data_IF_947581829865
#
_entry.id   IF_947581829865
#
_cell.length_a   1.000
_cell.length_b   1.000
_cell.length_c   1.000
_cell.angle_alpha   90.00
_cell.angle_beta   90.00
_cell.angle_gamma   90.00
#
_symmetry.space_group_name_H-M   'P 1'
#
loop_
_entity.id
_entity.type
_entity.pdbx_description
1 polymer ?
#
# COMPACT_ATOMS: atom_id res chain seq x y z
N UNK A 1 14.63 -10.65 5.15
CA UNK A 1 13.96 -10.78 5.26
C UNK A 1 13.04 -9.85 5.48
N UNK A 2 11.72 -9.44 5.34
CA UNK A 2 11.19 -8.17 5.60
C UNK A 2 10.11 -8.92 6.88
N UNK A 3 10.56 -7.47 7.80
CA UNK A 3 9.75 -7.72 8.97
C UNK A 3 7.70 -7.66 8.97
N UNK A 4 7.48 -7.00 8.26
CA UNK A 4 6.29 -6.14 7.78
C UNK A 4 5.18 -7.61 7.54
N UNK A 5 6.19 -8.36 6.15
CA UNK A 5 5.45 -9.23 5.75
C UNK A 5 5.46 -10.71 6.68
N UNK A 6 6.30 -10.66 7.78
CA UNK A 6 6.34 -12.08 9.01
C UNK A 6 5.11 -11.95 9.72
N UNK A 7 4.71 -10.27 9.91
CA UNK A 7 3.84 -10.17 10.80
C UNK A 7 2.87 -10.16 9.79
N UNK A 8 2.28 -10.08 8.74
CA UNK A 8 0.92 -10.41 7.80
C UNK A 8 0.71 -11.88 8.03
N UNK A 9 1.89 -12.75 7.74
CA UNK A 9 1.83 -14.23 7.18
C UNK A 9 1.87 -14.93 8.40
N UNK A 10 2.37 -14.33 9.63
CA UNK A 10 1.88 -15.03 11.15
C UNK A 10 1.08 -15.66 11.44
N UNK A 11 1.25 -16.91 11.27
CA UNK A 11 0.06 -17.73 12.61
C UNK A 11 0.16 -17.33 13.84
N UNK A 12 1.04 -16.54 14.47
CA UNK A 12 1.16 -16.56 16.09
C UNK A 12 0.24 -15.26 16.09
N UNK A 13 -0.92 -15.03 16.44
CA UNK A 13 -1.88 -13.62 17.05
C UNK A 13 -0.75 -12.65 17.76
N UNK A 14 0.29 -12.90 18.68
CA UNK A 14 1.15 -11.66 19.19
C UNK A 14 1.97 -10.85 18.33
N UNK A 15 2.35 -11.88 17.28
CA UNK A 15 3.54 -11.28 16.29
C UNK A 15 2.15 -10.74 15.14
N UNK A 16 1.67 -11.43 14.82
CA UNK A 16 -0.05 -10.84 13.46
C UNK A 16 -0.10 -9.66 13.86
N UNK A 17 -0.46 -9.44 15.34
CA UNK A 17 -1.62 -8.38 15.75
C UNK A 17 -0.55 -7.57 16.52
N UNK A 18 0.74 -7.52 16.73
CA UNK A 18 1.56 -6.19 17.02
C UNK A 18 1.94 -5.29 16.04
N UNK A 19 1.69 -4.28 16.85
CA UNK A 19 1.18 -2.60 16.55
C UNK A 19 2.21 -2.30 15.28
N UNK A 20 1.98 -1.79 13.94
CA UNK A 20 2.35 -1.40 12.99
C UNK A 20 4.00 -0.55 13.43
N UNK A 21 2.89 1.12 14.26
CA UNK A 21 3.84 1.65 14.69
C UNK A 21 4.95 1.50 15.84
N UNK A 22 5.36 0.22 16.20
CA UNK A 22 6.22 -0.38 17.12
C UNK A 22 7.77 -0.43 15.87
N UNK A 23 7.38 -1.10 14.81
CA UNK A 23 7.80 -1.26 13.67
C UNK A 23 8.56 -0.32 13.14
N UNK A 24 7.65 0.77 12.73
CA UNK A 24 7.94 1.43 11.63
C UNK A 24 8.56 2.57 12.37
N UNK A 25 8.75 2.88 14.07
CA UNK A 25 8.92 4.12 14.72
C UNK A 25 10.75 3.83 14.37
N UNK A 26 11.31 2.99 14.67
CA UNK A 26 12.43 2.26 15.08
C UNK A 26 12.84 2.36 13.65
N UNK A 27 12.67 2.00 12.75
CA UNK A 27 12.80 2.27 11.36
C UNK A 27 13.85 3.17 10.88
N UNK A 28 14.91 2.87 9.95
CA UNK A 28 15.28 4.59 8.94
C UNK A 28 14.17 4.43 7.99
N UNK A 29 14.37 5.50 6.97
CA UNK A 29 13.99 6.27 6.01
C UNK A 29 14.38 5.29 4.83
N UNK A 30 15.32 4.51 4.84
CA UNK A 30 15.93 3.70 3.81
C UNK A 30 15.25 2.25 4.11
N UNK A 31 15.41 2.08 5.29
CA UNK A 31 14.20 0.28 6.01
C UNK A 31 12.98 0.40 5.63
N UNK A 32 12.30 1.57 5.78
CA UNK A 32 11.03 1.69 5.39
C UNK A 32 10.63 1.58 3.51
N UNK A 33 11.16 2.16 3.14
CA UNK A 33 11.39 2.15 1.45
C UNK A 33 11.03 0.86 1.44
N UNK A 34 12.71 -0.16 1.78
CA UNK A 34 12.63 -1.17 1.55
C UNK A 34 11.46 -1.80 2.05
N UNK A 35 10.96 -2.17 3.01
CA UNK A 35 9.72 -2.58 3.17
C UNK A 35 8.60 -2.14 2.51
N UNK A 36 8.31 -1.14 2.13
CA UNK A 36 7.56 -0.45 0.97
C UNK A 36 7.30 -1.36 0.20
N UNK A 37 8.43 -1.67 -0.77
CA UNK A 37 9.17 -2.44 -1.91
C UNK A 37 8.54 -3.90 -1.57
N UNK A 38 9.10 -4.41 -0.73
CA UNK A 38 8.29 -5.46 -0.54
C UNK A 38 7.31 -5.87 -0.13
N UNK A 39 6.59 -5.33 0.78
CA UNK A 39 5.20 -5.29 0.98
C UNK A 39 4.21 -4.99 -0.35
N UNK A 40 4.51 -4.41 -1.33
CA UNK A 40 3.92 -3.60 -2.75
C UNK A 40 4.15 -5.24 -3.97
N UNK A 41 5.44 -5.65 -3.70
CA UNK A 41 5.77 -7.03 -4.57
C UNK A 41 5.10 -7.68 -3.61
N UNK A 42 4.50 -7.83 -2.87
CA UNK A 42 4.34 -9.34 -2.05
C UNK A 42 2.86 -9.18 -2.17
N UNK A 43 1.67 -8.17 -2.24
CA UNK A 43 0.42 -8.05 -2.50
C UNK A 43 0.10 -8.20 -3.96
N UNK A 44 1.24 -8.19 -4.75
CA UNK A 44 0.74 -8.70 -6.36
C UNK A 44 0.89 -9.97 -6.45
N UNK A 45 1.74 -10.64 -5.43
CA UNK A 45 2.12 -11.99 -5.79
C UNK A 45 0.76 -12.60 -4.51
N UNK A 46 0.60 -12.36 -3.58
CA UNK A 46 0.08 -13.37 -2.77
C UNK A 46 -1.48 -13.61 -3.27
N UNK A 47 -2.06 -14.64 -3.04
CA UNK A 47 -3.39 -15.28 -3.28
C UNK A 47 -4.56 -14.78 -2.34
N UNK A 48 -3.91 -14.91 -1.38
CA UNK A 48 -4.90 -14.34 0.24
C UNK A 48 -5.19 -13.08 0.18
N UNK A 49 -6.40 -12.79 0.40
CA UNK A 49 -7.25 -12.04 0.18
C UNK A 49 -6.66 -10.98 1.65
N UNK A 50 -6.51 -11.50 2.92
CA UNK A 50 -6.50 -11.17 4.17
C UNK A 50 -5.03 -10.16 4.32
N UNK A 51 -4.24 -11.29 3.24
CA UNK A 51 -2.48 -10.55 2.87
C UNK A 51 -2.77 -9.48 1.89
N UNK A 52 -2.99 -9.84 1.30
CA UNK A 52 -3.35 -8.74 0.34
C UNK A 52 -3.61 -7.21 0.61
N UNK A 53 -5.25 -7.18 1.25
CA UNK A 53 -5.95 -6.49 2.17
C UNK A 53 -4.95 -5.50 3.59
N UNK A 54 -4.09 -6.52 4.38
CA UNK A 54 -3.47 -5.78 5.12
C UNK A 54 -2.17 -5.31 4.48
N UNK A 55 -1.27 -5.78 3.69
CA UNK A 55 -0.43 -5.32 2.73
C UNK A 55 -0.74 -3.69 2.30
N UNK A 56 -1.87 -3.68 1.50
CA UNK A 56 -2.30 -2.39 1.06
C UNK A 56 -2.77 -1.46 2.16
N UNK A 57 -2.71 -2.06 3.65
CA UNK A 57 -3.06 -0.53 4.56
C UNK A 57 -2.05 -0.38 5.58
N UNK A 58 -1.54 -1.64 5.28
CA UNK A 58 0.14 -1.20 5.91
C UNK A 58 1.12 -0.23 5.24
N UNK A 59 1.05 -0.22 3.44
CA UNK A 59 1.01 0.55 2.80
C UNK A 59 0.83 2.19 2.81
N UNK A 60 -0.44 2.22 2.89
CA UNK A 60 -1.28 2.87 3.38
C UNK A 60 -0.43 4.41 4.78
N UNK A 61 -0.60 3.15 5.79
CA UNK A 61 -0.18 3.78 7.13
C UNK A 61 1.04 4.27 6.79
N UNK A 62 1.71 3.69 6.22
CA UNK A 62 3.56 3.69 6.05
C UNK A 62 3.66 5.15 5.27
N UNK A 63 3.17 5.58 4.13
CA UNK A 63 3.16 6.55 3.17
C UNK A 63 2.86 7.65 3.98
N UNK A 64 1.72 7.50 4.94
CA UNK A 64 0.74 8.90 5.15
C UNK A 64 1.47 9.10 6.80
N UNK A 65 1.62 8.33 7.08
CA UNK A 65 2.06 8.40 8.84
C UNK A 65 3.34 8.28 8.94
N UNK A 66 4.45 7.69 8.80
CA UNK A 66 5.62 7.37 9.10
C UNK A 66 6.73 7.72 8.38
N UNK A 67 6.15 7.59 7.16
CA UNK A 67 7.80 8.45 6.01
C UNK A 67 7.75 9.96 6.32
N UNK A 68 6.46 10.27 5.88
CA UNK A 68 7.27 11.87 6.33
C UNK A 68 7.57 12.57 7.80
N UNK A 69 8.04 11.77 8.61
CA UNK A 69 8.45 11.89 9.67
C UNK A 69 9.93 11.24 10.00
N UNK A 70 10.13 11.05 9.22
CA UNK A 70 11.60 10.50 8.74
C UNK A 70 12.97 11.34 8.39
N UNK A 71 13.88 11.24 9.07
CA UNK A 71 15.01 12.48 8.50
C UNK A 71 15.02 11.90 7.16
N UNK A 72 15.74 13.01 6.31
CA UNK A 72 16.13 12.50 4.68
C UNK A 72 14.54 12.63 4.00
N UNK A 73 13.61 12.89 4.28
CA UNK A 73 12.47 12.61 3.60
C UNK A 73 12.10 14.55 2.92
N UNK A 74 11.94 14.38 1.73
CA UNK A 74 12.35 15.88 0.90
C UNK A 74 10.55 16.03 1.03
N UNK A 75 10.57 17.61 1.03
CA UNK A 75 8.99 18.53 1.65
C UNK A 75 8.46 18.62 0.94
N UNK A 76 9.90 19.15 -0.63
CA UNK A 76 9.04 19.52 -2.03
C UNK A 76 9.28 18.28 -2.70
N UNK A 77 8.12 18.08 -3.78
CA UNK A 77 8.47 17.61 -4.77
C UNK A 77 7.19 17.49 -5.77
N UNK A 78 7.02 16.74 -7.26
CA UNK A 78 6.08 17.46 -7.68
C UNK A 78 4.99 16.32 -7.90
N UNK A 79 4.27 15.96 -8.18
CA UNK A 79 3.31 14.59 -8.06
C UNK A 79 2.81 14.50 -9.49
N UNK A 80 3.64 13.41 -10.48
CA UNK A 80 3.44 13.35 -11.92
C UNK A 80 1.67 12.91 -11.84
N UNK A 81 1.45 14.21 -13.07
CA UNK A 81 0.01 14.79 -13.67
C UNK A 81 -0.48 13.37 -14.54
N UNK A 82 -0.29 12.37 -14.70
CA UNK A 82 -0.51 11.08 -15.59
C UNK A 82 -1.34 10.38 -14.34
N UNK A 83 -0.36 10.02 -13.09
CA UNK A 83 -0.68 9.34 -12.10
C UNK A 83 -1.48 9.94 -11.64
N UNK A 84 -1.80 11.01 -11.08
CA UNK A 84 -2.78 11.65 -10.32
C UNK A 84 -4.16 11.61 -11.32
N UNK A 85 -4.36 11.80 -12.41
CA UNK A 85 -5.05 11.44 -13.52
C UNK A 85 -5.84 10.37 -13.46
N UNK A 86 -5.02 9.34 -13.35
CA UNK A 86 -5.38 7.58 -13.14
C UNK A 86 -6.08 7.60 -12.11
N UNK A 87 -5.21 7.85 -10.52
CA UNK A 87 -5.93 7.99 -9.03
C UNK A 87 -7.67 8.11 -9.48
N UNK A 88 -7.62 9.65 -9.81
CA UNK A 88 -9.13 10.18 -9.96
C UNK A 88 -10.04 9.77 -11.09
N UNK A 89 -9.30 8.41 -11.96
CA UNK A 89 -9.99 7.80 -12.70
C UNK A 89 -10.84 6.43 -12.22
N UNK A 90 -9.81 6.47 -11.02
CA UNK A 90 -10.06 5.16 -9.97
C UNK A 90 -9.35 4.00 -10.78
N UNK A 91 -8.15 4.07 -11.70
CA UNK A 91 -6.98 2.81 -12.45
C UNK A 91 -5.62 3.59 -11.21
N UNK A 92 -6.04 2.45 -9.82
CA UNK A 92 -5.47 2.90 -8.71
C UNK A 92 -4.13 2.06 -8.84
N UNK A 93 -3.43 0.75 -9.62
CA UNK A 93 -2.60 0.31 -10.08
C UNK A 93 -1.58 1.10 -10.71
N UNK A 94 -2.29 1.22 -11.67
CA UNK A 94 -1.60 2.42 -12.78
C UNK A 94 -1.16 3.72 -12.28
N UNK A 95 -1.87 4.32 -10.95
CA UNK A 95 -1.41 5.61 -10.19
C UNK A 95 -0.07 5.01 -9.77
N UNK A 96 -0.46 3.77 -8.80
CA UNK A 96 0.86 3.53 -7.77
C UNK A 96 2.08 3.30 -8.70
N UNK A 97 2.03 2.36 -9.69
CA UNK A 97 3.20 2.36 -10.45
C UNK A 97 3.63 3.40 -11.18
N UNK A 98 3.15 4.60 -11.76
CA UNK A 98 3.87 6.51 -12.19
C UNK A 98 4.32 6.42 -11.02
N UNK A 99 4.03 6.46 -9.64
CA UNK A 99 4.43 7.47 -8.18
C UNK A 99 5.34 6.46 -7.77
N UNK A 100 5.73 5.33 -8.02
CA UNK A 100 6.60 4.53 -7.24
C UNK A 100 7.90 4.54 -8.08
N UNK A 101 7.56 4.86 -10.04
CA UNK A 101 8.94 4.56 -10.79
C UNK A 101 9.22 6.35 -10.91
N UNK A 102 8.91 7.19 -10.04
CA UNK A 102 8.56 8.48 -10.07
C UNK A 102 9.94 8.83 -8.89
N UNK A 103 9.17 8.35 -7.59
CA UNK A 103 9.88 8.03 -6.84
C UNK A 103 11.34 7.46 -6.83
N UNK A 104 11.47 6.76 -7.41
CA UNK A 104 12.35 5.65 -8.27
C UNK A 104 13.93 6.39 -8.38
N UNK A 105 13.63 7.22 -9.66
CA UNK A 105 14.26 8.12 -10.16
C UNK A 105 14.36 9.54 -9.60
N UNK A 106 13.48 10.63 -8.93
CA UNK A 106 13.42 11.82 -8.51
C UNK A 106 14.01 11.60 -6.65
N UNK A 107 13.56 10.09 -6.17
CA UNK A 107 13.40 10.45 -4.79
C UNK A 107 11.95 10.66 -4.25
N UNK A 108 11.86 9.68 -3.25
CA UNK A 108 10.24 10.21 -2.39
C UNK A 108 10.34 11.70 -1.99
N UNK A 109 9.02 12.41 -2.01
CA UNK A 109 8.38 13.45 -1.42
C UNK A 109 7.38 13.54 -0.80
N UNK A 110 7.15 14.22 0.34
CA UNK A 110 5.87 14.13 0.66
C UNK A 110 4.43 14.33 0.03
N UNK A 111 5.09 15.34 -0.83
CA UNK A 111 3.57 14.89 -1.94
C UNK A 111 3.50 13.50 -2.72
N UNK A 112 4.62 12.95 -3.31
CA UNK A 112 4.51 11.81 -3.46
C UNK A 112 4.11 10.76 -2.21
N UNK A 113 4.73 10.81 -1.14
CA UNK A 113 4.18 9.70 -0.30
C UNK A 113 2.52 9.74 -0.33
N UNK A 114 2.18 11.19 -0.06
CA UNK A 114 0.75 11.21 0.06
C UNK A 114 -0.25 10.83 -1.26
N UNK A 115 0.66 11.15 -2.21
CA UNK A 115 -0.20 10.44 -3.66
C UNK A 115 -0.54 9.33 -3.61
N UNK A 116 0.66 8.11 -3.24
CA UNK A 116 0.85 6.76 -2.92
C UNK A 116 -0.55 6.24 -1.70
N UNK A 117 -0.11 6.87 -0.74
CA UNK A 117 -1.08 6.75 0.55
C UNK A 117 -1.89 6.84 -0.51
N UNK A 118 -2.98 7.60 -0.88
CA UNK A 118 -3.97 7.83 -1.27
C UNK A 118 -4.57 6.86 -2.48
N UNK A 119 -3.65 6.33 -3.40
CA UNK A 119 -3.54 5.82 -4.12
C UNK A 119 -3.57 3.99 -3.26
N UNK A 120 -2.96 3.72 -2.42
CA UNK A 120 -2.89 2.59 -1.60
C UNK A 120 -4.16 2.42 -0.85
N UNK A 121 -5.06 3.15 -0.18
CA UNK A 121 -6.06 3.34 0.49
C UNK A 121 -7.06 3.02 -0.32
N UNK A 122 -7.42 3.56 -1.42
CA UNK A 122 -8.10 3.62 -2.53
C UNK A 122 -8.02 1.63 -3.31
N UNK A 123 -6.98 1.64 -3.48
CA UNK A 123 -7.16 0.13 -3.60
C UNK A 123 -7.35 -0.67 -2.97
N UNK A 124 -7.16 -0.69 -1.82
CA UNK A 124 -7.16 -1.72 -0.46
C UNK A 124 -9.30 -1.73 -0.28
N UNK A 125 -9.73 -0.71 -0.46
CA UNK A 125 -11.31 -0.46 -0.78
C UNK A 125 -11.74 -0.99 -2.08
N UNK A 126 -10.88 -0.89 -3.20
CA UNK A 126 -11.78 -1.46 -4.24
C UNK A 126 -11.25 -2.71 -4.17
N UNK A 127 -10.19 -3.53 -3.79
CA UNK A 127 -9.90 -5.10 -3.80
C UNK A 127 -11.00 -5.50 -2.66
N UNK A 128 -11.39 -4.77 -1.66
CA UNK A 128 -12.44 -5.58 -0.78
C UNK A 128 -13.92 -5.42 -1.17
N UNK A 129 -14.13 -4.38 -2.48
CA UNK A 129 -15.60 -4.38 -2.82
C UNK A 129 -15.38 -5.31 -4.03
N UNK A 130 -13.98 -5.95 -4.64
CA UNK A 130 -14.45 -6.54 -5.43
C UNK A 130 -14.19 -8.04 -5.07
N UNK A 131 -13.81 -8.19 -4.01
CA UNK A 131 -14.31 -9.40 -3.24
C UNK A 131 -15.85 -9.65 -3.20
N UNK A 132 -16.52 -8.62 -2.28
CA UNK A 132 -17.74 -8.51 -2.06
C UNK A 132 -18.58 -8.54 -3.40
N UNK A 133 -18.38 -8.56 -4.43
CA UNK A 133 -19.25 -8.50 -6.02
C UNK A 133 -19.01 -9.99 -6.11
N UNK A 134 -17.45 -10.71 -6.33
CA UNK A 134 -17.44 -11.93 -6.61
C UNK A 134 -17.92 -13.09 -5.87
N UNK A 135 -17.89 -12.60 -4.78
CA UNK A 135 -18.86 -13.23 -3.43
C UNK A 135 -20.51 -13.43 -4.00
N UNK A 136 -20.79 -12.59 -4.32
CA UNK A 136 -22.66 -12.06 -4.42
C UNK A 136 -23.22 -13.04 -5.57
N UNK A 137 -21.94 -12.56 -6.66
CA UNK A 137 -22.43 -13.10 -7.96
C UNK A 137 -22.15 -14.79 -8.41
N UNK A 138 -21.55 -15.17 -7.08
CA UNK A 138 -21.60 -16.91 -6.99
C UNK A 138 -22.95 -17.01 -6.54
N UNK A 139 -24.06 -16.69 -6.09
CA UNK A 139 -24.88 -17.04 -5.90
C UNK A 139 -25.69 -16.81 -7.02
N UNK A 140 -26.36 -18.59 -7.09
CA UNK A 140 -27.44 -18.43 -8.36
C UNK A 140 -28.69 -17.50 -8.08
N UNK A 141 -28.88 -16.42 -8.92
CA UNK A 141 -29.82 -15.65 -9.14
C UNK A 141 -29.40 -14.12 -9.10
N UNK A 142 -27.90 -13.71 -8.85
CA UNK A 142 -27.57 -12.82 -8.89
C UNK A 142 -26.29 -12.39 -9.62
N UNK A 143 -25.82 -13.22 -10.14
CA UNK A 143 -25.04 -13.38 -11.51
C UNK A 143 -24.86 -11.88 -12.43
N UNK A 144 -25.82 -11.26 -12.16
CA UNK A 144 -25.93 -9.75 -13.33
C UNK A 144 -25.59 -8.58 -12.30
N UNK A 145 -25.41 -8.53 -11.20
CA UNK A 145 -24.81 -8.06 -9.88
C UNK A 145 -23.69 -8.17 -9.84
#
# INVERSE_FOLDING_TARGET
MSKLISMITSTDPAQRDAALDAVCRDATLGELQQECAALDRFRRQSDNLYEQVRALFFLYAIYRFHLPQKTGMAQQGQIPFEGFANLLRRRFEEAVEIFLADATHGGLSDGLASALAAAYHSLAFQTLADQVRRSVRSVRGNQWM
#
